data_IF_508472696072
#
_entry.id   IF_508472696072
#
_cell.length_a   1.000
_cell.length_b   1.000
_cell.length_c   1.000
_cell.angle_alpha   90.00
_cell.angle_beta   90.00
_cell.angle_gamma   90.00
#
_symmetry.space_group_name_H-M   'P 1'
#
loop_
_entity.id
_entity.type
_entity.pdbx_description
1 polymer ?
#
# COMPACT_ATOMS: atom_id res chain seq x y z
N UNK A 1 -4.37 10.56 15.94
CA UNK A 1 -4.59 12.25 15.81
C UNK A 1 -4.68 12.89 16.94
N UNK A 2 -4.63 14.23 16.54
CA UNK A 2 -4.07 15.03 17.97
C UNK A 2 -4.10 14.36 19.04
N UNK A 3 -2.56 14.27 19.48
CA UNK A 3 -1.69 13.91 20.65
C UNK A 3 -2.00 15.45 21.52
N UNK A 4 -1.40 15.36 22.20
CA UNK A 4 -1.78 16.47 23.34
C UNK A 4 0.16 17.96 23.30
N UNK A 5 0.89 16.34 22.37
CA UNK A 5 2.48 17.71 22.82
C UNK A 5 2.83 17.38 21.20
N UNK A 6 2.12 16.47 19.83
CA UNK A 6 2.39 16.64 18.82
C UNK A 6 1.00 16.11 17.73
N UNK A 7 1.38 16.65 16.80
CA UNK A 7 0.33 15.94 15.61
C UNK A 7 0.22 14.29 15.58
N UNK A 8 -0.18 13.93 15.12
CA UNK A 8 -0.13 12.10 15.21
C UNK A 8 0.13 12.01 13.35
N UNK A 9 0.31 12.95 12.55
CA UNK A 9 0.31 13.00 11.43
C UNK A 9 2.04 12.76 11.15
N UNK A 10 2.76 13.78 12.06
CA UNK A 10 4.05 14.38 12.28
C UNK A 10 4.64 13.03 12.90
N UNK A 11 4.05 11.88 13.68
CA UNK A 11 4.93 11.11 14.21
C UNK A 11 4.84 10.12 13.29
N UNK A 12 4.02 10.22 12.41
CA UNK A 12 3.81 8.82 11.27
C UNK A 12 4.89 9.11 10.17
N UNK A 13 4.44 10.70 9.75
CA UNK A 13 6.49 11.16 9.65
C UNK A 13 7.63 10.92 9.42
N UNK A 14 7.90 10.97 10.82
CA UNK A 14 8.94 10.82 11.69
C UNK A 14 9.25 9.42 11.63
N UNK A 15 8.57 8.07 12.24
CA UNK A 15 8.13 7.20 12.05
C UNK A 15 8.85 6.37 10.58
N UNK A 16 8.29 7.12 9.34
CA UNK A 16 8.61 6.74 8.39
C UNK A 16 9.90 7.06 7.60
N UNK A 17 10.95 7.46 8.57
CA UNK A 17 11.97 8.09 7.76
C UNK A 17 13.40 6.80 8.61
N UNK A 18 12.73 6.09 9.33
CA UNK A 18 13.57 4.56 9.77
C UNK A 18 12.78 3.64 9.93
N UNK A 19 11.58 3.42 9.82
CA UNK A 19 10.84 2.32 9.55
C UNK A 19 9.92 2.01 8.94
N UNK A 20 9.94 1.07 8.26
CA UNK A 20 8.56 0.49 7.23
C UNK A 20 7.79 -0.42 8.10
N UNK A 21 7.91 -0.54 9.40
CA UNK A 21 6.46 -1.21 10.42
C UNK A 21 5.25 -0.71 9.59
N UNK A 22 4.33 -1.57 9.76
CA UNK A 22 3.08 -1.15 9.66
C UNK A 22 2.71 -0.05 10.94
N UNK A 23 2.19 0.46 10.30
CA UNK A 23 1.14 1.66 11.31
C UNK A 23 -0.25 2.14 10.97
N UNK A 24 -1.41 1.65 11.67
CA UNK A 24 -2.41 1.34 12.30
C UNK A 24 -2.51 2.75 13.12
N UNK A 25 -3.47 3.99 12.35
CA UNK A 25 -4.21 4.98 13.35
C UNK A 25 -5.50 5.02 13.58
N UNK A 26 -5.29 5.16 14.94
CA UNK A 26 -6.61 5.25 15.91
C UNK A 26 -6.84 6.49 16.39
N UNK A 27 -8.21 6.48 16.00
CA UNK A 27 -9.03 8.54 16.20
C UNK A 27 -10.04 8.43 16.26
N UNK A 28 -10.52 9.49 16.79
CA UNK A 28 -11.86 9.96 16.91
C UNK A 28 -12.11 10.30 15.93
N UNK A 29 -11.65 11.39 14.73
CA UNK A 29 -11.52 12.21 13.40
C UNK A 29 -12.37 11.01 12.33
N UNK A 30 -13.39 11.78 12.28
CA UNK A 30 -14.00 10.62 10.80
C UNK A 30 -14.09 11.15 9.46
N UNK A 31 -13.71 12.32 9.44
CA UNK A 31 -13.43 13.24 8.09
C UNK A 31 -12.65 12.12 7.54
N UNK A 32 -13.14 12.15 6.29
CA UNK A 32 -12.16 11.64 4.95
C UNK A 32 -10.98 12.35 4.83
N UNK A 33 -10.79 13.74 4.82
CA UNK A 33 -9.56 14.43 4.90
C UNK A 33 -8.70 14.37 6.06
N UNK A 34 -9.51 13.84 7.43
CA UNK A 34 -7.87 13.52 8.69
C UNK A 34 -7.62 11.39 8.00
N UNK A 35 -8.14 11.08 7.48
CA UNK A 35 -8.11 9.84 7.08
C UNK A 35 -7.07 9.74 6.01
N UNK A 36 -7.12 10.62 5.00
CA UNK A 36 -6.37 10.47 3.77
C UNK A 36 -5.23 11.12 4.20
N UNK A 37 -5.04 12.13 5.21
CA UNK A 37 -3.62 12.70 5.94
C UNK A 37 -2.65 11.60 6.05
N UNK A 38 -3.86 11.47 6.94
CA UNK A 38 -2.97 9.77 7.96
C UNK A 38 -2.05 8.89 6.93
N UNK A 39 -3.37 8.51 5.96
CA UNK A 39 -2.58 7.16 4.74
C UNK A 39 -1.83 7.75 4.23
N UNK A 40 -1.85 9.13 2.97
CA UNK A 40 -0.82 10.38 2.79
C UNK A 40 0.61 10.25 3.54
N UNK A 41 0.65 10.57 4.91
CA UNK A 41 1.86 10.46 5.70
C UNK A 41 2.43 9.34 6.17
N UNK A 42 1.62 7.64 5.58
CA UNK A 42 2.39 6.53 4.96
C UNK A 42 1.51 5.63 6.29
N UNK A 43 0.87 5.98 6.91
CA UNK A 43 -0.15 5.21 7.25
C UNK A 43 -0.59 4.00 6.49
N UNK A 44 -0.68 2.69 7.14
CA UNK A 44 -1.27 1.09 6.61
C UNK A 44 -2.80 0.98 6.60
N UNK A 45 -3.37 1.78 8.05
CA UNK A 45 -4.78 1.27 8.00
C UNK A 45 -4.74 2.51 9.25
N UNK A 46 -6.59 2.72 9.22
CA UNK A 46 -6.94 3.89 10.06
C UNK A 46 -8.57 3.34 10.77
N UNK A 47 -8.34 3.55 11.81
CA UNK A 47 -9.86 3.22 12.68
C UNK A 47 -10.47 4.17 12.88
N UNK A 48 -11.18 4.32 13.19
CA UNK A 48 -12.15 5.53 13.91
C UNK A 48 -12.58 4.81 15.03
N UNK A 49 -12.93 5.57 16.39
CA UNK A 49 -13.75 5.19 17.51
C UNK A 49 -14.79 5.70 17.15
N UNK A 50 -16.32 5.30 18.09
CA UNK A 50 -15.84 4.05 18.46
C UNK A 50 -15.76 2.79 17.63
N UNK A 51 -15.01 1.95 18.51
CA UNK A 51 -14.57 0.38 17.16
C UNK A 51 -14.94 -0.89 18.33
N UNK A 52 -15.07 -1.89 18.04
CA UNK A 52 -15.04 -3.19 18.61
C UNK A 52 -13.48 -3.62 18.70
N UNK A 53 -13.13 -4.80 19.69
CA UNK A 53 -11.88 -5.33 19.84
C UNK A 53 -11.92 -5.99 18.63
N UNK A 54 -13.03 -7.08 18.27
CA UNK A 54 -13.01 -7.94 17.13
C UNK A 54 -12.31 -7.14 16.01
N UNK A 55 -13.16 -6.04 15.96
CA UNK A 55 -12.42 -4.78 14.58
C UNK A 55 -10.84 -4.89 14.70
N UNK A 56 -10.59 -4.67 15.85
CA UNK A 56 -8.88 -3.86 15.84
C UNK A 56 -8.64 -5.04 16.10
N UNK A 57 -8.58 -6.46 16.41
CA UNK A 57 -8.07 -7.62 16.36
C UNK A 57 -8.23 -7.98 15.10
N UNK A 58 -8.81 -7.86 13.98
CA UNK A 58 -8.95 -8.44 12.89
C UNK A 58 -8.03 -7.74 12.14
N UNK A 59 -7.78 -6.12 12.32
CA UNK A 59 -6.76 -5.67 11.46
C UNK A 59 -5.47 -6.14 11.62
N UNK A 60 -5.20 -6.07 13.19
CA UNK A 60 -4.01 -6.44 13.73
C UNK A 60 -3.68 -7.80 13.21
N UNK A 61 -4.68 -9.31 13.13
CA UNK A 61 -4.31 -10.16 12.08
C UNK A 61 -4.03 -10.16 10.77
N UNK A 62 -4.80 -8.96 9.99
CA UNK A 62 -4.35 -9.05 8.73
C UNK A 62 -2.36 -8.27 8.16
N UNK A 63 -2.68 -7.52 9.23
CA UNK A 63 -0.92 -6.76 9.33
C UNK A 63 -0.47 -8.22 9.60
N UNK A 64 -0.37 -8.75 10.71
CA UNK A 64 -0.06 -9.63 11.25
C UNK A 64 0.73 -10.68 9.78
N UNK A 65 -0.35 -11.47 9.12
CA UNK A 65 -0.35 -12.28 8.29
C UNK A 65 0.88 -11.23 6.98
N UNK A 66 0.29 -10.34 6.95
CA UNK A 66 1.31 -9.54 6.27
C UNK A 66 3.13 -9.44 6.31
N UNK A 67 3.30 -9.16 7.59
CA UNK A 67 4.74 -9.42 8.41
C UNK A 67 5.38 -11.28 8.22
N UNK A 68 4.53 -12.26 8.29
CA UNK A 68 4.86 -12.94 8.39
C UNK A 68 4.86 -13.52 7.20
N UNK A 69 4.08 -12.90 6.01
CA UNK A 69 4.46 -13.72 4.48
C UNK A 69 5.93 -12.74 3.67
N UNK A 70 6.00 -11.48 4.69
CA UNK A 70 7.32 -10.87 4.31
C UNK A 70 8.62 -11.28 4.54
N UNK A 71 8.31 -12.12 5.89
CA UNK A 71 9.61 -12.82 7.13
C UNK A 71 9.52 -14.36 6.33
N UNK A 72 8.23 -14.99 6.16
CA UNK A 72 8.19 -16.48 5.60
C UNK A 72 8.53 -16.22 4.26
N UNK A 73 10.33 -16.29 4.19
CA UNK A 73 10.85 -16.19 2.49
C UNK A 73 10.31 -17.56 1.99
N UNK A 74 8.91 -17.59 1.63
CA UNK A 74 8.60 -18.52 0.25
C UNK A 74 9.45 -19.10 -0.56
N UNK A 75 10.64 -19.56 -0.64
CA UNK A 75 12.00 -19.72 -1.50
C UNK A 75 10.74 -20.64 -2.42
N UNK A 76 10.14 -19.91 -3.64
CA UNK A 76 10.13 -20.06 -4.99
C UNK A 76 10.85 -19.97 -5.81
N UNK A 77 11.33 -21.31 -6.59
CA UNK A 77 12.50 -20.77 -8.01
C UNK A 77 11.31 -19.86 -8.78
N UNK A 78 12.05 -18.64 -9.01
CA UNK A 78 10.99 -17.96 -10.05
C UNK A 78 10.52 -16.38 -8.88
N UNK A 79 10.73 -16.47 -7.92
CA UNK A 79 11.05 -15.34 -6.87
C UNK A 79 11.30 -13.80 -7.63
N UNK A 80 11.69 -13.58 -8.62
CA UNK A 80 12.23 -12.58 -9.44
C UNK A 80 11.28 -12.44 -10.19
N UNK A 81 10.28 -10.54 -10.38
CA UNK A 81 9.52 -10.53 -11.46
C UNK A 81 10.42 -9.44 -11.89
N UNK A 82 10.77 -9.07 -13.14
CA UNK A 82 11.11 -8.11 -13.96
C UNK A 82 9.97 -7.40 -15.10
N UNK A 83 10.29 -6.20 -15.02
CA UNK A 83 9.00 -5.48 -16.26
C UNK A 83 9.30 -4.17 -16.30
N UNK A 84 10.39 -3.89 -17.38
CA UNK A 84 11.52 -2.95 -17.77
C UNK A 84 12.42 -2.83 -17.07
N UNK A 85 12.57 -1.44 -16.28
CA UNK A 85 13.66 -1.24 -15.21
C UNK A 85 12.70 -1.66 -13.66
N UNK A 86 11.61 -1.77 -13.42
CA UNK A 86 11.18 -2.75 -11.59
C UNK A 86 11.93 -4.75 -12.22
N UNK A 87 12.15 -3.92 -10.93
CA UNK A 87 12.34 -5.31 -10.17
C UNK A 87 11.99 -5.90 -9.08
N UNK A 88 11.12 -6.84 -9.01
CA UNK A 88 10.75 -7.31 -7.46
C UNK A 88 11.11 -8.53 -7.42
N UNK A 89 11.79 -8.66 -6.00
CA UNK A 89 12.25 -9.61 -5.20
C UNK A 89 11.21 -10.34 -4.60
N UNK A 90 9.92 -10.86 -4.85
CA UNK A 90 9.63 -11.70 -3.69
C UNK A 90 9.93 -12.30 -2.12
N UNK A 91 10.60 -12.94 -2.77
CA UNK A 91 11.82 -13.69 -1.32
C UNK A 91 12.37 -12.72 -0.66
N UNK A 92 13.16 -11.51 -1.04
CA UNK A 92 13.73 -10.82 -0.25
C UNK A 92 13.06 -9.54 0.61
N UNK A 93 11.94 -9.65 -0.97
CA UNK A 93 10.38 -9.01 0.09
C UNK A 93 10.74 -7.22 -0.41
N UNK A 94 11.33 -6.87 -1.23
CA UNK A 94 12.63 -5.89 -2.16
C UNK A 94 11.69 -5.66 -3.33
N UNK A 95 11.48 -4.34 -3.84
CA UNK A 95 11.59 -3.63 -5.08
C UNK A 95 12.86 -3.27 -5.43
N UNK A 96 13.09 -2.81 -6.51
CA UNK A 96 14.10 -2.18 -7.10
C UNK A 96 13.47 -1.38 -8.65
N UNK A 97 13.84 0.02 -9.08
CA UNK A 97 13.47 0.55 -10.21
C UNK A 97 15.16 1.03 -10.94
N UNK A 98 15.58 0.07 -11.67
CA UNK A 98 16.88 0.01 -12.26
C UNK A 98 17.70 -0.60 -11.39
N UNK A 99 19.04 0.43 -10.39
CA UNK A 99 19.75 0.07 -9.68
C UNK A 99 19.31 0.34 -8.24
N UNK A 100 18.04 1.19 -8.07
CA UNK A 100 17.68 2.15 -7.05
C UNK A 100 16.41 1.29 -6.38
N UNK A 101 17.08 1.15 -4.57
CA UNK A 101 15.76 0.08 -4.38
C UNK A 101 14.70 0.66 -3.79
N UNK A 102 13.60 0.73 -4.01
CA UNK A 102 12.24 1.56 -3.66
C UNK A 102 11.98 0.97 -2.02
N UNK A 103 11.85 2.40 -1.38
CA UNK A 103 11.39 2.62 -0.17
C UNK A 103 9.98 2.33 -0.41
N UNK A 104 9.19 1.25 0.11
CA UNK A 104 7.35 0.92 -0.19
C UNK A 104 7.29 0.88 1.38
N UNK A 105 6.05 1.04 1.72
CA UNK A 105 5.60 0.77 3.12
C UNK A 105 5.07 -0.71 2.63
N UNK A 106 4.59 -1.36 3.55
CA UNK A 106 4.03 -2.79 3.23
C UNK A 106 2.88 -3.00 2.50
N UNK A 107 1.94 -1.82 3.15
CA UNK A 107 0.76 -1.56 1.96
C UNK A 107 0.87 -1.25 0.35
N UNK A 108 2.27 -0.72 0.06
CA UNK A 108 2.57 -0.09 -1.21
C UNK A 108 2.80 -1.23 -1.89
N UNK A 109 4.11 -2.35 -0.84
CA UNK A 109 4.60 -3.38 -1.67
C UNK A 109 3.67 -4.56 -1.91
N UNK A 110 2.57 -4.63 -1.02
CA UNK A 110 1.81 -5.60 -1.47
C UNK A 110 0.64 -4.99 -2.40
N UNK A 111 0.46 -3.37 -2.76
CA UNK A 111 -0.24 -3.20 -4.01
C UNK A 111 0.69 -3.44 -5.21
N UNK A 112 1.97 -2.77 -5.42
CA UNK A 112 2.84 -3.01 -6.21
C UNK A 112 2.86 -5.20 -6.69
N UNK A 113 3.03 -6.24 -5.70
CA UNK A 113 2.88 -7.30 -6.06
C UNK A 113 1.75 -7.72 -6.42
N UNK A 114 0.58 -7.40 -6.46
CA UNK A 114 -0.88 -7.77 -6.61
C UNK A 114 -0.63 -6.87 -8.16
N UNK A 115 -0.35 -6.14 -9.06
CA UNK A 115 -0.12 -5.75 -9.68
C UNK A 115 0.98 -6.54 -10.66
N UNK A 116 1.88 -6.49 -10.39
CA UNK A 116 2.94 -7.86 -10.83
C UNK A 116 2.27 -8.45 -11.41
N UNK A 117 1.58 -9.26 -10.66
CA UNK A 117 0.88 -10.57 -10.87
C UNK A 117 0.00 -10.83 -11.61
N UNK A 118 -0.27 -9.30 -12.19
CA UNK A 118 -1.87 -9.29 -13.07
C UNK A 118 -1.42 -8.73 -14.26
N UNK A 119 0.18 -7.98 -14.37
CA UNK A 119 0.38 -7.44 -15.92
C UNK A 119 -0.73 -7.57 -16.76
N UNK A 120 -0.78 -6.65 -17.68
CA UNK A 120 -1.98 -6.46 -18.68
C UNK A 120 -3.42 -6.73 -18.29
N UNK A 121 -3.69 -6.42 -17.20
CA UNK A 121 -5.09 -7.34 -16.56
C UNK A 121 -5.19 -5.81 -16.16
N UNK A 122 -6.62 -5.02 -16.21
CA UNK A 122 -7.16 -4.20 -15.42
C UNK A 122 -7.60 -4.63 -14.28
N UNK A 123 -7.23 -4.23 -12.76
CA UNK A 123 -7.88 -4.83 -11.47
C UNK A 123 -9.09 -3.72 -11.16
N UNK A 124 -9.89 -4.41 -11.06
CA UNK A 124 -10.99 -3.40 -9.76
C UNK A 124 -10.48 -2.46 -8.83
N UNK A 125 -11.48 -1.39 -8.60
CA UNK A 125 -11.28 -0.59 -7.59
C UNK A 125 -11.39 -2.17 -5.98
N UNK A 126 -12.75 -2.67 -6.44
CA UNK A 126 -13.60 -3.48 -4.99
C UNK A 126 -12.60 -4.66 -5.10
N UNK A 127 -11.63 -5.45 -6.15
CA UNK A 127 -11.18 -6.26 -6.21
C UNK A 127 -9.34 -6.17 -5.92
N UNK A 128 -8.97 -4.86 -5.58
CA UNK A 128 -7.56 -4.59 -5.25
C UNK A 128 -8.16 -4.51 -4.18
N UNK A 129 -9.04 -3.43 -3.55
CA UNK A 129 -9.17 -3.54 -1.78
C UNK A 129 -9.73 -4.75 -0.73
N UNK A 130 -10.29 -5.39 -1.95
CA UNK A 130 -10.24 -6.85 -1.77
C UNK A 130 -9.62 -7.47 -0.87
N UNK A 131 -8.58 -7.59 -2.11
CA UNK A 131 -6.89 -8.48 -1.97
C UNK A 131 -6.28 -8.11 -1.03
N UNK A 132 -6.54 -6.73 -0.86
CA UNK A 132 -5.37 -5.64 0.42
C UNK A 132 -5.74 -5.62 1.03
N UNK A 133 -6.95 -5.16 2.14
CA UNK A 133 -7.33 -5.11 2.98
C UNK A 133 -8.46 -5.97 3.20
N UNK A 134 -9.14 -6.76 2.77
CA UNK A 134 -10.25 -7.80 3.32
C UNK A 134 -11.23 -6.82 2.79
N UNK A 135 -12.58 -7.96 3.29
CA UNK A 135 -13.91 -7.62 2.88
C UNK A 135 -14.16 -6.10 3.94
N UNK A 136 -13.66 -5.80 4.60
CA UNK A 136 -13.96 -4.65 5.69
C UNK A 136 -13.85 -3.45 4.94
N UNK A 137 -13.15 -3.22 3.44
CA UNK A 137 -12.82 -2.07 3.06
C UNK A 137 -13.41 -2.23 1.27
N UNK A 138 -14.93 -2.77 1.25
CA UNK A 138 -15.61 -2.82 -0.02
C UNK A 138 -15.80 -1.80 -0.88
N UNK A 139 -15.82 -0.74 0.14
CA UNK A 139 -16.41 0.76 -0.38
C UNK A 139 -15.38 1.96 -0.26
N UNK A 140 -13.81 1.27 0.13
CA UNK A 140 -12.92 2.52 0.31
C UNK A 140 -12.12 2.79 -1.09
N UNK A 141 -12.71 3.26 -1.69
CA UNK A 141 -12.13 3.95 -3.00
C UNK A 141 -10.89 4.37 -3.12
N UNK A 142 -11.47 5.66 -1.98
CA UNK A 142 -10.16 7.13 -1.78
C UNK A 142 -9.12 6.54 -0.99
N UNK A 143 -9.05 5.75 -0.22
CA UNK A 143 -7.95 5.15 0.32
C UNK A 143 -7.29 4.39 -0.91
N UNK A 144 -7.76 3.38 -1.62
CA UNK A 144 -6.92 2.92 -2.15
C UNK A 144 -6.64 4.27 -3.70
N UNK A 145 -7.01 5.18 -3.99
CA UNK A 145 -6.43 6.68 -4.43
C UNK A 145 -5.61 6.78 -3.94
N UNK A 146 -5.00 6.93 -2.52
CA UNK A 146 -3.81 7.56 -1.95
C UNK A 146 -2.71 6.64 -2.27
N UNK A 147 -3.11 4.95 -1.94
CA UNK A 147 -2.18 4.79 -2.34
C UNK A 147 -1.45 4.18 -3.39
N UNK A 148 -2.02 4.54 -4.09
CA UNK A 148 -1.53 4.14 -5.92
C UNK A 148 -1.35 5.42 -5.93
N UNK A 149 -1.24 6.49 -5.78
CA UNK A 149 -1.10 7.69 -6.39
C UNK A 149 0.29 8.28 -5.33
N UNK A 150 0.74 7.66 -4.08
CA UNK A 150 2.01 7.26 -3.81
C UNK A 150 3.03 6.69 -4.15
N UNK A 151 2.41 5.13 -4.50
CA UNK A 151 3.16 4.41 -4.95
C UNK A 151 3.57 5.04 -6.59
N UNK A 152 2.48 5.27 -7.56
CA UNK A 152 2.92 6.04 -8.51
C UNK A 152 4.05 7.02 -7.87
N UNK A 153 4.35 7.81 -7.13
CA UNK A 153 5.23 8.77 -7.06
C UNK A 153 6.56 7.85 -7.09
N UNK A 154 6.82 6.81 -6.52
CA UNK A 154 7.98 6.09 -6.44
C UNK A 154 7.96 5.19 -7.77
N UNK A 155 7.38 4.76 -8.76
CA UNK A 155 7.31 4.01 -9.65
C UNK A 155 7.70 5.05 -11.32
N UNK A 156 7.50 6.19 -10.76
CA UNK A 156 7.12 7.29 -12.60
C UNK A 156 7.52 8.41 -12.31
N UNK A 157 8.60 8.23 -13.06
CA UNK A 157 9.35 9.52 -13.61
C UNK A 157 8.64 10.85 -14.28
N UNK A 158 7.15 10.39 -14.66
CA UNK A 158 6.32 11.58 -15.18
C UNK A 158 5.22 10.75 -14.60
N UNK A 159 4.35 11.34 -13.87
CA UNK A 159 2.69 10.61 -13.49
C UNK A 159 1.56 11.36 -14.23
N UNK A 160 2.06 12.27 -15.13
CA UNK A 160 1.46 13.03 -16.17
C UNK A 160 1.42 11.57 -17.63
N UNK A 161 2.63 10.94 -17.70
CA UNK A 161 2.80 9.90 -18.46
C UNK A 161 3.25 8.06 -17.84
N UNK A 162 2.29 8.17 -17.22
CA UNK A 162 2.48 6.72 -16.83
C UNK A 162 3.20 5.66 -17.30
N UNK A 163 4.14 5.18 -17.23
CA UNK A 163 5.17 3.77 -17.79
C UNK A 163 4.59 2.82 -17.44
N UNK A 164 4.51 2.69 -16.21
CA UNK A 164 4.01 1.42 -15.51
C UNK A 164 2.68 1.21 -15.05
N UNK A 165 1.41 2.02 -14.50
CA UNK A 165 0.64 2.06 -13.69
C UNK A 165 -0.57 2.83 -14.11
N UNK A 166 -1.66 2.21 -15.31
CA UNK A 166 -2.17 2.77 -16.21
C UNK A 166 -3.65 3.17 -15.00
N UNK A 167 -4.71 4.36 -15.00
CA UNK A 167 -5.76 4.55 -14.72
C UNK A 167 -6.62 3.93 -15.76
N UNK A 168 -7.49 3.29 -15.35
CA UNK A 168 -8.92 2.70 -16.03
C UNK A 168 -10.20 3.68 -15.31
N UNK A 169 -10.45 4.84 -15.96
CA UNK A 169 -10.97 6.06 -14.76
C UNK A 169 -12.70 4.87 -14.67
N UNK A 170 -12.96 5.12 -13.53
CA UNK A 170 -14.54 4.72 -13.07
C UNK A 170 -14.11 3.36 -12.54
N UNK A 171 -13.10 2.53 -13.30
CA UNK A 171 -13.09 0.84 -13.05
C UNK A 171 -11.84 0.31 -12.54
N UNK A 172 -10.56 0.61 -12.14
CA UNK A 172 -9.25 0.56 -11.42
C UNK A 172 -8.30 0.47 -12.29
N UNK A 173 -7.34 0.09 -12.15
CA UNK A 173 -6.26 0.10 -12.47
C UNK A 173 -5.05 -1.09 -13.25
N UNK A 174 -4.18 -0.45 -14.28
CA UNK A 174 -3.67 -1.62 -14.61
C UNK A 174 -1.57 -1.60 -15.03
N UNK A 175 -1.08 -2.40 -14.64
CA UNK A 175 -0.35 -2.94 -14.52
C UNK A 175 0.66 -3.13 -16.25
N UNK A 176 1.04 -1.93 -16.98
CA UNK A 176 1.57 -2.32 -17.99
C UNK A 176 2.72 -2.89 -18.38
N UNK A 177 3.04 -3.52 -19.11
CA UNK A 177 4.11 -4.65 -19.62
C UNK A 177 4.85 -3.42 -20.34
N UNK A 178 6.13 -3.38 -19.73
CA UNK A 178 7.51 -2.94 -20.26
C UNK A 178 8.25 -3.52 -20.60
N UNK A 179 8.76 -3.39 -22.15
CA UNK A 179 9.92 -4.15 -22.53
C UNK A 179 11.43 -3.44 -22.10
#
# INVERSE_FOLDING_TARGET
LGLPDLDGVEVIHRVRTWSNLPIIVISARSEDTDKIEALDAGADDYLTKPFSVEELLARLRVTQRRLATLQAGVVNEGAVFTNGRLKVDYAAGCAFLGEEELHLTPSEYKLLCLLCKNVGKVLTHTFIAQQIWGRSWENDVASLRVYMATLRKKLERDPDSPQYIQTHIGVGYRMLKVE
#
